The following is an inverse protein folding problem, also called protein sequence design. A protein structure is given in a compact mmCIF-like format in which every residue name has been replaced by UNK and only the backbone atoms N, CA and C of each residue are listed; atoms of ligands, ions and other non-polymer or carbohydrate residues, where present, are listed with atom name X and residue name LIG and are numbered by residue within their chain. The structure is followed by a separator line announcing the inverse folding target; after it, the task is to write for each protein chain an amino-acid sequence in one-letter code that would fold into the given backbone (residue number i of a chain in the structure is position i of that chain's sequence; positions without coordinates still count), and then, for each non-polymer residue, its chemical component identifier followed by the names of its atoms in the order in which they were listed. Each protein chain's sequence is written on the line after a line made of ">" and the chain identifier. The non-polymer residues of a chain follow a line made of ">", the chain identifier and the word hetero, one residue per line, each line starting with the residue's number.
data_IF_788056636917
#
_entry.id   IF_788056636917
#
_cell.length_a   1.000
_cell.length_b   1.000
_cell.length_c   1.000
_cell.angle_alpha   90.00
_cell.angle_beta   90.00
_cell.angle_gamma   90.00
#
_symmetry.space_group_name_H-M   'P 1'
#
loop_
_entity.id
_entity.type
_entity.pdbx_description
1 polymer ?
#
# COMPACT_ATOMS: atom_id res chain seq x y z
N UNK A 1 -0.01 21.23 -19.47
CA UNK A 1 0.08 19.83 -18.53
C UNK A 1 0.43 20.48 -17.37
N UNK A 2 -0.44 20.09 -16.09
CA UNK A 2 -0.18 20.44 -14.74
C UNK A 2 0.22 18.86 -14.62
N UNK A 3 1.70 18.66 -13.97
CA UNK A 3 2.34 17.59 -13.31
C UNK A 3 1.81 16.88 -11.67
N UNK A 4 1.29 17.62 -11.28
CA UNK A 4 0.28 17.47 -10.29
C UNK A 4 -0.62 16.40 -10.23
N UNK A 5 -1.89 17.18 -11.37
CA UNK A 5 -3.10 16.75 -11.86
C UNK A 5 -2.68 15.09 -12.51
N UNK A 6 -1.45 14.71 -13.34
CA UNK A 6 -1.04 13.58 -14.36
C UNK A 6 -0.38 12.68 -13.05
N UNK A 7 0.09 13.44 -12.21
CA UNK A 7 0.57 12.09 -10.66
C UNK A 7 -0.95 11.67 -10.29
N UNK A 8 -1.57 12.84 -10.19
CA UNK A 8 -2.71 12.35 -8.96
C UNK A 8 -3.59 11.29 -9.64
N UNK A 9 -4.00 11.43 -11.14
CA UNK A 9 -4.28 10.59 -11.84
C UNK A 9 -4.39 9.22 -12.20
N UNK A 10 -2.77 9.10 -11.97
CA UNK A 10 -1.57 7.93 -12.56
C UNK A 10 -1.54 7.30 -10.45
N UNK A 11 -1.78 7.87 -10.22
CA UNK A 11 -1.73 7.37 -8.42
C UNK A 11 -3.59 6.32 -8.30
N UNK A 12 -4.38 7.35 -8.63
CA UNK A 12 -5.63 6.79 -8.82
C UNK A 12 -5.47 5.89 -9.71
N UNK A 13 -5.05 5.44 -10.76
CA UNK A 13 -4.93 4.20 -11.44
C UNK A 13 -4.38 2.80 -10.87
N UNK A 14 -3.45 3.51 -10.11
CA UNK A 14 -2.64 2.64 -9.35
C UNK A 14 -3.57 2.28 -8.53
N UNK A 15 -4.09 2.72 -7.67
CA UNK A 15 -4.65 2.37 -6.76
C UNK A 15 -5.76 1.43 -6.91
N UNK A 16 -6.58 1.53 -8.05
CA UNK A 16 -7.82 0.98 -8.37
C UNK A 16 -6.72 -1.11 -8.65
N UNK A 17 -5.69 -0.91 -8.83
CA UNK A 17 -4.68 -2.10 -9.57
C UNK A 17 -4.20 -2.88 -7.98
N UNK A 18 -3.87 -2.14 -6.93
CA UNK A 18 -3.92 -2.24 -5.90
C UNK A 18 -5.02 -3.16 -4.65
N UNK A 19 -5.64 -2.09 -4.81
CA UNK A 19 -7.03 -2.55 -4.05
C UNK A 19 -8.02 -3.88 -4.71
N UNK A 20 -7.73 -4.33 -6.20
CA UNK A 20 -8.50 -5.41 -6.36
C UNK A 20 -7.91 -6.82 -5.67
N UNK A 21 -6.55 -6.70 -5.15
CA UNK A 21 -5.66 -8.11 -4.59
C UNK A 21 -5.79 -8.03 -3.12
N UNK A 22 -6.75 -6.80 -2.69
CA UNK A 22 -6.94 -6.74 -1.03
C UNK A 22 -7.49 -7.84 -0.51
N UNK A 23 -7.58 -8.26 0.67
CA UNK A 23 -8.30 -9.57 0.96
C UNK A 23 -9.48 -9.10 1.73
N UNK A 24 -10.45 -10.12 1.74
CA UNK A 24 -11.98 -9.65 1.91
C UNK A 24 -11.97 -10.10 3.69
N UNK A 25 -12.28 -9.13 4.24
CA UNK A 25 -12.39 -9.04 5.54
C UNK A 25 -13.11 -9.54 6.43
N UNK A 26 -12.98 -11.22 5.94
CA UNK A 26 -13.54 -12.23 7.02
C UNK A 26 -12.84 -13.66 7.24
N UNK A 27 -13.43 -14.27 7.84
CA UNK A 27 -13.07 -15.97 8.18
C UNK A 27 -12.34 -15.83 9.61
N UNK A 28 -11.20 -16.56 9.79
CA UNK A 28 -10.46 -16.72 10.85
C UNK A 28 -9.48 -15.73 11.49
N UNK A 29 -9.08 -15.26 9.78
CA UNK A 29 -7.74 -14.32 9.83
C UNK A 29 -8.42 -12.79 9.58
N UNK A 30 -9.88 -12.35 10.39
CA UNK A 30 -10.62 -11.23 9.61
C UNK A 30 -9.67 -9.88 10.10
N UNK A 31 -9.35 -10.23 11.59
CA UNK A 31 -8.75 -8.90 12.11
C UNK A 31 -7.38 -8.46 11.19
N UNK A 32 -6.33 -9.86 11.23
CA UNK A 32 -5.35 -9.76 10.33
C UNK A 32 -5.90 -8.97 9.06
N UNK A 33 -6.61 -9.43 8.14
CA UNK A 33 -7.07 -8.40 6.84
C UNK A 33 -7.32 -6.92 7.44
N UNK A 34 -8.54 -6.97 8.21
CA UNK A 34 -8.54 -5.44 8.96
C UNK A 34 -7.67 -4.96 9.11
N UNK A 35 -6.04 -5.21 9.29
CA UNK A 35 -5.32 -4.34 9.77
C UNK A 35 -4.30 -4.29 8.25
N UNK A 36 -4.33 -5.44 7.81
CA UNK A 36 -3.77 -5.10 5.99
C UNK A 36 -4.19 -4.31 5.45
N UNK A 37 -5.66 -4.17 5.06
CA UNK A 37 -6.65 -3.13 4.45
C UNK A 37 -6.37 -1.51 5.07
N UNK A 38 -6.38 -1.63 6.29
CA UNK A 38 -6.57 -0.56 6.76
C UNK A 38 -4.93 0.23 6.07
N UNK A 39 -3.64 -0.52 6.46
CA UNK A 39 -2.39 0.40 6.21
C UNK A 39 -2.44 0.56 4.97
N UNK A 40 -2.84 -0.18 3.91
CA UNK A 40 -3.35 0.20 2.52
C UNK A 40 -3.38 1.54 2.41
N UNK A 41 -5.28 1.29 2.30
CA UNK A 41 -6.11 2.53 2.53
C UNK A 41 -5.75 3.73 3.52
N UNK A 42 -4.54 3.61 4.10
CA UNK A 42 -4.43 5.28 4.91
C UNK A 42 -3.50 5.58 4.01
N UNK A 43 -3.38 5.59 2.54
CA UNK A 43 -3.20 6.04 1.39
C UNK A 43 -1.51 6.11 0.93
N UNK A 44 -0.88 7.11 0.34
CA UNK A 44 0.48 7.39 -0.06
C UNK A 44 0.68 8.15 -1.34
N UNK A 45 1.65 8.53 -1.78
CA UNK A 45 2.18 8.74 -3.04
C UNK A 45 2.13 8.07 -4.35
N UNK A 46 2.34 6.64 -3.82
CA UNK A 46 2.15 5.86 -4.86
C UNK A 46 3.31 5.50 -5.94
N UNK A 47 4.25 6.44 -5.68
CA UNK A 47 5.68 6.88 -6.54
C UNK A 47 6.41 5.41 -7.01
N UNK A 48 6.25 4.29 -6.49
CA UNK A 48 6.75 3.52 -6.88
C UNK A 48 6.05 2.55 -8.25
N UNK A 49 4.80 1.90 -7.46
CA UNK A 49 3.51 1.81 -8.75
C UNK A 49 3.89 2.62 -9.93
N UNK A 50 3.41 3.80 -9.38
CA UNK A 50 3.43 4.88 -11.31
C UNK A 50 5.01 4.68 -11.87
N UNK A 51 6.52 4.63 -11.23
CA UNK A 51 7.29 4.48 -11.68
C UNK A 51 7.33 3.23 -12.63
N UNK A 52 6.94 1.87 -12.13
CA UNK A 52 7.19 0.40 -12.70
C UNK A 52 6.23 0.74 -13.76
N UNK A 53 4.63 1.27 -13.66
CA UNK A 53 4.04 1.31 -15.04
C UNK A 53 4.81 2.18 -16.14
N UNK A 54 4.96 3.23 -15.29
CA UNK A 54 5.47 4.55 -16.49
C UNK A 54 7.11 3.59 -17.47
N UNK A 55 7.60 3.32 -16.77
CA UNK A 55 8.94 2.00 -17.19
C UNK A 55 8.67 0.93 -17.98
N UNK A 56 7.36 -0.19 -17.63
CA UNK A 56 6.57 -0.84 -18.20
C UNK A 56 6.75 -0.59 -20.03
N UNK A 57 5.56 0.45 -19.74
CA UNK A 57 4.99 1.62 -20.58
C UNK A 57 6.40 1.63 -22.08
N UNK A 58 7.16 2.15 -21.39
CA UNK A 58 8.31 2.93 -22.27
C UNK A 58 8.89 1.79 -23.08
N UNK A 59 9.30 0.79 -22.33
CA UNK A 59 9.48 -0.57 -23.14
C UNK A 59 8.66 -0.98 -24.03
N UNK A 60 7.51 -0.56 -24.50
CA UNK A 60 6.29 -1.22 -24.59
C UNK A 60 5.80 -2.19 -24.09
N UNK A 61 5.46 -2.30 -22.79
CA UNK A 61 5.12 -3.33 -22.23
C UNK A 61 3.11 -3.23 -22.16
N UNK A 62 2.39 -4.48 -22.75
CA UNK A 62 1.33 -4.71 -22.61
C UNK A 62 -0.11 -5.27 -21.94
N UNK A 63 1.20 -6.18 -21.35
CA UNK A 63 0.31 -7.72 -20.67
C UNK A 63 -0.56 -7.18 -19.57
N UNK A 64 -1.34 -7.38 -18.79
CA UNK A 64 -2.02 -7.53 -17.75
C UNK A 64 -1.29 -7.28 -16.41
N UNK A 65 -0.58 -9.02 -16.50
CA UNK A 65 0.03 -9.42 -15.64
C UNK A 65 1.17 -8.19 -14.81
N UNK A 66 1.54 -6.95 -15.45
CA UNK A 66 1.89 -5.60 -14.48
C UNK A 66 1.13 -5.30 -13.32
N UNK A 67 -0.01 -5.36 -13.46
CA UNK A 67 -1.33 -5.11 -12.31
C UNK A 67 -0.57 -5.41 -11.25
N UNK A 68 -0.25 -7.00 -11.26
CA UNK A 68 -0.03 -7.86 -9.53
C UNK A 68 1.23 -7.44 -9.11
N UNK A 69 2.33 -7.20 -10.17
CA UNK A 69 3.53 -6.26 -9.27
C UNK A 69 3.47 -4.77 -9.54
N UNK A 70 2.81 -4.25 -9.85
CA UNK A 70 2.33 -3.27 -9.05
C UNK A 70 1.79 -3.32 -8.17
N UNK A 71 0.87 -3.62 -7.72
CA UNK A 71 0.00 -4.09 -6.47
C UNK A 71 1.34 -4.62 -5.53
N UNK A 72 2.12 -5.87 -5.76
CA UNK A 72 3.49 -6.21 -5.42
C UNK A 72 4.36 -5.11 -4.06
N UNK A 73 5.10 -4.21 -5.65
CA UNK A 73 5.31 -3.16 -4.82
C UNK A 73 5.36 -2.60 -3.80
N UNK A 74 3.56 -1.95 -4.23
CA UNK A 74 3.41 -1.12 -2.73
C UNK A 74 3.01 -1.78 -2.02
N UNK A 75 2.74 -3.30 -2.03
CA UNK A 75 2.13 -3.74 -0.39
C UNK A 75 3.63 -4.34 0.24
N UNK A 76 4.61 -4.41 -0.46
CA UNK A 76 5.90 -4.68 0.21
C UNK A 76 6.20 -3.29 0.70
N UNK A 77 6.43 -1.84 0.23
CA UNK A 77 6.34 -0.76 0.95
C UNK A 77 5.69 -0.25 1.78
N UNK A 78 4.66 -0.98 1.73
CA UNK A 78 3.78 -0.25 2.64
C UNK A 78 4.00 -1.69 4.39
N UNK A 79 4.36 -2.70 3.47
CA UNK A 79 4.39 -4.15 4.86
C UNK A 79 5.62 -2.97 5.70
N UNK A 80 6.67 -2.79 5.19
CA UNK A 80 7.94 -1.72 5.62
C UNK A 80 7.63 -0.91 6.32
N UNK A 81 6.52 -0.01 6.30
CA UNK A 81 6.50 1.24 6.77
C UNK A 81 5.54 1.14 8.06
N UNK A 82 4.84 -0.31 8.18
CA UNK A 82 4.10 -0.46 9.18
C UNK A 82 5.30 -1.45 10.28
N UNK A 83 6.14 -1.59 9.97
CA UNK A 83 7.47 -2.47 10.95
C UNK A 83 8.45 -1.01 11.20
N UNK A 84 8.57 -0.08 10.59
CA UNK A 84 9.46 1.08 10.89
C UNK A 84 8.82 2.00 12.03
N UNK A 85 7.19 1.36 12.14
CA UNK A 85 6.05 2.17 12.93
C UNK A 85 6.14 1.65 14.19
N UNK A 86 6.81 0.14 14.51
CA UNK A 86 6.62 -0.62 15.48
C UNK A 86 7.33 -0.14 16.59
N UNK A 87 7.40 -0.43 17.86
CA UNK A 87 7.28 0.09 19.07
C UNK A 87 8.74 -0.47 19.41
N UNK A 88 9.48 -1.71 18.59
CA UNK A 88 11.04 -1.51 18.67
C UNK A 88 11.71 -0.90 17.06
N UNK A 89 10.80 -0.60 17.20
CA UNK A 89 11.89 0.26 15.72
C UNK A 89 11.57 1.70 15.67
N UNK A 90 10.65 2.62 14.81
CA UNK A 90 10.77 4.24 15.25
C UNK A 90 9.60 4.56 16.09
N UNK A 91 8.97 3.67 16.91
CA UNK A 91 7.80 4.07 17.80
C UNK A 91 6.90 4.70 17.26
N UNK A 92 6.64 5.06 16.13
CA UNK A 92 5.45 6.23 16.10
C UNK A 92 3.95 5.43 16.13
N UNK A 93 3.26 6.34 16.89
CA UNK A 93 1.72 6.27 17.08
C UNK A 93 0.84 6.84 15.87
N UNK A 94 1.39 8.14 15.16
CA UNK A 94 0.34 8.37 14.05
C UNK A 94 1.47 8.40 12.51
N UNK A 95 1.18 7.98 11.68
CA UNK A 95 1.62 8.69 10.26
C UNK A 95 0.27 9.01 9.24
N UNK A 96 1.09 10.58 8.75
CA UNK A 96 0.09 11.13 7.81
C UNK A 96 -1.07 11.53 8.56
N UNK A 97 -0.83 11.89 9.97
CA UNK A 97 -2.17 11.94 10.74
C UNK A 97 -3.27 11.28 11.28
N UNK A 98 -3.20 10.07 10.95
CA UNK A 98 -3.44 8.86 10.95
C UNK A 98 -2.68 7.98 11.86
N UNK A 99 -3.63 7.36 12.84
CA UNK A 99 -3.12 6.16 13.71
C UNK A 99 -2.00 5.00 12.99
N UNK A 100 -0.89 4.67 13.30
CA UNK A 100 -0.23 3.26 12.98
C UNK A 100 -0.96 2.54 12.88
N UNK A 101 -0.81 1.19 12.42
CA UNK A 101 -1.18 -0.03 12.44
C UNK A 101 -1.11 -0.62 13.54
N UNK A 102 -0.08 -0.35 14.44
CA UNK A 102 -0.29 -1.14 15.63
C UNK A 102 -0.88 -0.15 16.74
N UNK A 103 -0.56 0.73 16.70
CA UNK A 103 -1.00 1.57 17.44
C UNK A 103 -2.70 1.78 17.31
N UNK A 104 -3.41 1.21 16.36
CA UNK A 104 -4.83 0.90 16.01
C UNK A 104 -5.22 -0.53 16.61
N UNK A 105 -4.31 -1.67 16.04
CA UNK A 105 -4.79 -3.41 16.16
C UNK A 105 -3.55 -3.77 16.96
N UNK A 106 -2.68 -3.18 17.62
CA UNK A 106 -1.80 -3.26 18.86
C UNK A 106 -0.76 -4.15 18.09
N UNK A 107 0.02 -4.38 18.74
CA UNK A 107 1.72 -4.76 18.10
C UNK A 107 1.57 -6.11 17.56
N UNK A 108 1.06 -6.80 17.90
CA UNK A 108 1.01 -8.64 17.21
C UNK A 108 0.32 -8.18 15.96
N UNK A 109 -0.74 -7.40 15.57
CA UNK A 109 -1.15 -7.55 14.33
C UNK A 109 -0.59 -6.32 13.37
N UNK A 110 0.57 -5.54 13.71
CA UNK A 110 1.18 -4.73 13.17
C UNK A 110 2.49 -5.35 12.66
N UNK A 111 2.75 -6.65 13.64
CA UNK A 111 4.15 -7.71 12.69
C UNK A 111 3.22 -8.37 11.80
N UNK A 112 1.95 -8.91 11.93
CA UNK A 112 1.35 -10.44 10.54
C UNK A 112 0.94 -9.06 9.35
N UNK A 113 0.46 -8.31 9.44
CA UNK A 113 0.00 -7.21 8.95
C UNK A 113 0.31 -6.92 7.69
#
# INVERSE_FOLDING_TARGET
>A
MDINKEIAYKASDADRMIYRVLPAEKGYQKTVFQAMNYSVLAGGKRIRPILMLETYKLFGGSNKAIESFVAAIELIHTYSLVHDDLPAMDDDELRRGKLTTHAKFGEAMGVLA
#
